data_IF_909589865197
#
_entry.id   IF_909589865197
#
_cell.length_a   1.000
_cell.length_b   1.000
_cell.length_c   1.000
_cell.angle_alpha   90.00
_cell.angle_beta   90.00
_cell.angle_gamma   90.00
#
_symmetry.space_group_name_H-M   'P 1'
#
loop_
_entity.id
_entity.type
_entity.pdbx_description
1 polymer ?
#
# COMPACT_ATOMS: atom_id res chain seq x y z
N UNK A 1 10.76 -14.98 3.87
CA UNK A 1 9.78 -14.42 4.74
C UNK A 1 9.95 -13.62 5.72
N UNK A 2 10.72 -12.25 6.55
CA UNK A 2 10.80 -11.96 7.59
C UNK A 2 9.27 -11.02 7.81
N UNK A 3 8.66 -11.26 9.19
CA UNK A 3 7.84 -10.54 9.36
C UNK A 3 8.40 -10.02 10.83
N UNK A 4 8.51 -8.76 10.48
CA UNK A 4 9.27 -7.92 11.95
C UNK A 4 7.56 -6.70 12.22
N UNK A 5 7.72 -7.02 13.39
CA UNK A 5 6.55 -6.45 14.51
C UNK A 5 6.62 -5.31 14.55
N UNK A 6 7.93 -4.33 14.39
CA UNK A 6 7.89 -3.29 14.31
C UNK A 6 7.04 -2.28 13.29
N UNK A 7 6.50 -0.97 13.35
CA UNK A 7 7.23 -0.13 14.38
C UNK A 7 5.77 -0.14 15.57
N UNK A 8 5.14 -1.16 15.72
CA UNK A 8 4.17 -1.82 16.77
C UNK A 8 4.16 -1.41 18.31
N UNK A 9 5.65 -1.01 18.89
CA UNK A 9 6.25 -0.67 20.18
C UNK A 9 6.15 0.74 20.05
N UNK A 10 5.62 1.79 19.18
CA UNK A 10 5.26 2.47 19.54
C UNK A 10 4.43 3.84 20.44
N UNK A 11 3.38 2.69 20.62
CA UNK A 11 2.14 2.24 21.31
C UNK A 11 2.48 2.72 23.16
N UNK A 12 2.45 3.73 23.47
CA UNK A 12 2.16 3.87 25.19
C UNK A 12 2.22 2.93 26.11
N UNK A 13 3.04 2.49 27.00
CA UNK A 13 2.65 1.81 28.06
C UNK A 13 1.34 2.04 28.83
N UNK A 14 0.17 1.21 28.73
CA UNK A 14 -1.24 1.82 29.36
C UNK A 14 -0.95 2.51 30.18
N UNK A 15 -1.96 3.72 29.45
CA UNK A 15 -2.65 4.87 30.84
C UNK A 15 -2.06 6.15 30.53
N UNK A 16 -0.70 5.89 29.61
CA UNK A 16 -0.19 7.62 29.50
C UNK A 16 -0.19 8.32 28.01
N UNK A 17 -1.83 9.29 27.71
CA UNK A 17 -1.76 9.93 26.87
C UNK A 17 -0.50 10.55 26.23
N UNK A 18 0.20 10.34 24.79
CA UNK A 18 1.16 10.91 24.11
C UNK A 18 0.41 12.20 23.37
N UNK A 19 0.63 13.26 23.30
CA UNK A 19 0.78 14.19 22.55
C UNK A 19 1.30 13.53 21.20
N UNK A 20 0.40 14.58 20.14
CA UNK A 20 0.97 14.45 18.97
C UNK A 20 2.68 14.47 18.26
N UNK A 21 3.13 15.27 19.15
CA UNK A 21 5.41 15.08 18.84
C UNK A 21 5.49 13.74 19.12
N UNK A 22 5.44 14.01 20.82
CA UNK A 22 5.40 12.58 21.31
C UNK A 22 5.86 10.90 20.30
N UNK A 23 4.29 10.97 20.30
CA UNK A 23 3.76 10.06 19.40
C UNK A 23 4.91 10.14 18.07
N UNK A 24 4.68 10.77 16.97
CA UNK A 24 5.43 11.68 16.13
C UNK A 24 7.06 10.67 16.31
N UNK A 25 7.91 11.33 17.50
CA UNK A 25 9.23 11.12 18.00
C UNK A 25 9.02 9.56 18.30
N UNK A 26 8.23 8.70 18.72
CA UNK A 26 8.37 7.57 19.08
C UNK A 26 8.31 6.58 17.91
N UNK A 27 6.93 7.11 17.19
CA UNK A 27 6.87 6.39 15.97
C UNK A 27 8.19 6.49 14.84
N UNK A 28 9.04 7.17 14.97
CA UNK A 28 10.37 7.31 14.16
C UNK A 28 10.92 6.51 14.98
N UNK A 29 11.54 6.38 15.94
CA UNK A 29 12.02 6.00 17.11
C UNK A 29 12.01 4.32 16.98
N UNK A 30 10.57 3.85 16.48
CA UNK A 30 10.46 2.32 15.99
C UNK A 30 11.09 1.90 14.37
N UNK A 31 10.75 3.14 13.98
CA UNK A 31 11.09 3.03 12.28
C UNK A 31 12.59 2.60 12.03
N UNK A 32 13.50 3.24 12.48
CA UNK A 32 15.13 3.00 12.99
C UNK A 32 15.14 2.12 13.57
N UNK A 33 14.56 1.87 14.62
CA UNK A 33 14.63 0.23 15.08
C UNK A 33 14.61 -0.83 13.98
N UNK A 34 13.44 -0.84 13.27
CA UNK A 34 13.06 -1.63 12.24
C UNK A 34 14.20 -1.58 11.18
N UNK A 35 15.01 -0.46 10.79
CA UNK A 35 16.16 -0.18 9.92
C UNK A 35 17.40 -0.82 10.22
N UNK A 36 18.00 -0.73 11.37
CA UNK A 36 18.27 -1.53 12.12
C UNK A 36 18.48 -3.19 11.78
N UNK A 37 17.22 -3.32 12.47
CA UNK A 37 16.92 -5.00 12.17
C UNK A 37 16.93 -5.55 10.91
N UNK A 38 16.40 -5.17 10.07
CA UNK A 38 17.07 -5.16 8.12
C UNK A 38 18.32 -4.99 7.99
N UNK A 39 19.38 -3.86 8.67
CA UNK A 39 20.58 -4.01 7.88
C UNK A 39 21.11 -5.32 8.63
N UNK A 40 21.19 -5.95 9.54
CA UNK A 40 21.48 -6.71 10.55
C UNK A 40 21.02 -7.86 9.52
N UNK A 41 19.74 -8.05 8.74
CA UNK A 41 19.39 -9.54 8.18
C UNK A 41 20.17 -9.72 6.91
N UNK A 42 20.49 -8.68 6.35
CA UNK A 42 21.33 -8.18 4.94
C UNK A 42 22.63 -8.50 5.44
N UNK A 43 23.01 -8.01 6.50
CA UNK A 43 24.48 -7.95 6.73
C UNK A 43 25.05 -9.52 6.49
N UNK A 44 24.10 -10.56 6.69
CA UNK A 44 24.32 -11.86 6.46
C UNK A 44 24.20 -12.57 5.08
N UNK A 45 24.37 -12.27 4.17
CA UNK A 45 24.09 -12.46 2.91
C UNK A 45 25.66 -11.60 2.01
N UNK A 46 26.16 -12.24 2.47
CA UNK A 46 28.45 -12.28 1.71
C UNK A 46 28.82 -12.79 0.85
N UNK A 47 27.65 -13.37 0.38
CA UNK A 47 28.43 -14.45 -0.65
C UNK A 47 27.54 -14.46 -2.20
N UNK A 48 26.48 -14.03 -1.79
CA UNK A 48 25.08 -13.54 -3.19
C UNK A 48 24.39 -12.71 -2.41
N UNK A 49 24.67 -11.42 -2.95
CA UNK A 49 23.38 -10.26 -2.62
C UNK A 49 21.75 -10.97 -3.43
N UNK A 50 20.68 -10.59 -2.31
CA UNK A 50 19.93 -11.00 -2.64
C UNK A 50 19.34 -10.20 -3.30
N UNK A 51 17.99 -10.26 -3.73
CA UNK A 51 16.84 -9.72 -4.46
C UNK A 51 16.31 -9.56 -3.02
N UNK A 52 15.94 -8.05 -2.05
CA UNK A 52 14.83 -7.67 -1.22
C UNK A 52 13.77 -6.90 -1.55
N UNK A 53 13.00 -7.15 -1.07
CA UNK A 53 11.62 -6.78 -1.06
C UNK A 53 10.61 -6.15 0.47
N UNK A 54 10.96 -4.99 0.53
CA UNK A 54 10.39 -4.13 1.87
C UNK A 54 9.15 -3.34 1.58
N UNK A 55 8.08 -3.95 2.37
CA UNK A 55 6.38 -3.54 2.42
C UNK A 55 6.12 -3.56 3.63
N UNK A 56 4.93 -3.21 3.60
CA UNK A 56 4.35 -2.99 4.83
C UNK A 56 2.96 -3.78 5.20
N UNK A 57 2.05 -4.30 5.65
CA UNK A 57 0.78 -4.77 5.75
C UNK A 57 -0.10 -3.89 5.67
N UNK A 58 -0.03 -2.92 6.69
CA UNK A 58 -0.71 -1.55 6.90
C UNK A 58 0.01 -0.50 7.23
N UNK A 59 -0.74 0.86 7.11
CA UNK A 59 -0.12 1.82 7.37
C UNK A 59 -0.16 2.15 8.99
N UNK A 60 -0.24 3.68 9.17
CA UNK A 60 -0.52 3.73 11.10
C UNK A 60 -0.79 5.13 10.95
N UNK A 61 -2.23 5.63 11.58
CA UNK A 61 -3.01 6.69 11.87
C UNK A 61 -1.81 7.02 13.20
N UNK A 62 -1.33 8.44 12.62
CA UNK A 62 -0.69 9.14 14.09
C UNK A 62 -1.89 10.47 14.76
N UNK A 63 -3.05 10.54 14.41
CA UNK A 63 -4.17 11.35 14.36
C UNK A 63 -4.71 12.27 12.91
N UNK A 64 -3.94 11.50 12.02
CA UNK A 64 -4.34 11.86 10.61
C UNK A 64 -5.90 11.29 11.07
N UNK A 65 -6.52 12.92 9.95
CA UNK A 65 -8.24 12.61 10.44
C UNK A 65 -8.68 11.89 11.84
N UNK A 66 -8.15 12.34 12.82
CA UNK A 66 -8.48 12.19 13.40
C UNK A 66 -8.60 10.72 14.32
N UNK A 67 -7.90 9.46 13.60
CA UNK A 67 -7.39 8.46 13.81
C UNK A 67 -6.59 8.14 14.17
N UNK A 68 -6.45 7.25 15.62
CA UNK A 68 -5.23 6.33 15.64
C UNK A 68 -5.11 5.09 15.67
N UNK A 69 -3.91 4.65 15.05
CA UNK A 69 -3.63 3.06 15.25
C UNK A 69 -4.17 2.60 13.55
N UNK A 70 -4.76 1.66 13.17
CA UNK A 70 -4.54 0.85 11.44
C UNK A 70 -5.96 -0.15 11.56
N UNK A 71 -6.55 0.16 10.94
CA UNK A 71 -7.63 -0.82 10.84
C UNK A 71 -8.97 -0.64 10.47
N UNK A 72 -9.08 1.06 10.74
CA UNK A 72 -10.22 2.02 11.17
C UNK A 72 -11.29 2.60 10.15
N UNK A 73 -9.78 2.92 9.08
CA UNK A 73 -10.29 3.53 7.50
C UNK A 73 -9.62 3.10 6.72
N UNK A 74 -9.71 3.86 5.60
CA UNK A 74 -8.91 4.39 3.91
C UNK A 74 -8.10 4.98 3.76
N UNK A 75 -8.24 5.91 4.52
CA UNK A 75 -7.05 6.93 4.30
C UNK A 75 -5.68 6.44 4.20
N UNK A 76 -4.65 7.23 3.14
CA UNK A 76 -3.38 7.05 2.59
C UNK A 76 -2.73 6.88 4.10
N UNK A 77 -2.85 7.77 5.10
CA UNK A 77 -1.99 7.13 6.70
C UNK A 77 -2.31 5.56 7.07
N UNK A 78 -3.51 5.01 6.23
CA UNK A 78 -3.31 3.13 7.01
C UNK A 78 -3.37 2.24 5.67
N UNK A 79 -3.75 3.04 4.89
CA UNK A 79 -3.58 1.97 3.20
C UNK A 79 -1.93 2.17 2.05
N UNK A 80 -2.04 3.21 2.21
CA UNK A 80 -0.54 4.05 1.40
C UNK A 80 0.99 2.98 1.72
N UNK A 81 1.55 2.29 1.70
CA UNK A 81 2.66 1.45 2.41
C UNK A 81 3.79 1.48 1.86
N UNK A 82 4.70 1.20 2.07
CA UNK A 82 6.14 1.08 1.31
C UNK A 82 5.97 -0.25 0.47
N UNK A 83 6.21 -0.43 -0.78
CA UNK A 83 6.96 -1.27 -1.59
C UNK A 83 8.07 -0.96 -2.63
N UNK A 84 9.20 -1.15 -2.01
CA UNK A 84 10.67 -1.09 -2.42
C UNK A 84 11.07 -2.22 -3.08
N UNK A 85 11.69 -2.38 -3.84
CA UNK A 85 12.22 -4.00 -3.99
C UNK A 85 13.77 -3.17 -4.58
N UNK A 86 14.61 -4.01 -4.49
CA UNK A 86 16.21 -4.05 -4.52
C UNK A 86 17.35 -4.76 -4.67
N UNK A 87 17.99 -4.30 -5.71
CA UNK A 87 19.14 -5.85 -5.62
C UNK A 87 19.85 -6.11 -6.86
N UNK A 88 20.63 -7.35 -6.88
CA UNK A 88 21.18 -7.72 -8.48
C UNK A 88 19.95 -7.14 -9.94
N UNK A 89 20.33 -6.47 -10.88
CA UNK A 89 19.52 -6.40 -12.07
C UNK A 89 18.22 -5.31 -11.35
N UNK A 90 18.31 -5.14 -10.29
CA UNK A 90 17.04 -3.90 -10.27
C UNK A 90 17.69 -2.36 -10.21
N UNK A 91 16.59 -1.84 -11.82
CA UNK A 91 16.94 -0.41 -12.10
C UNK A 91 16.69 0.59 -11.16
N UNK A 92 17.61 1.38 -10.72
CA UNK A 92 17.11 2.77 -9.81
C UNK A 92 15.86 3.70 -10.36
N UNK A 93 15.23 3.68 -10.03
CA UNK A 93 13.60 4.76 -10.24
C UNK A 93 12.69 4.47 -9.44
N UNK A 94 11.27 5.13 -9.54
CA UNK A 94 10.19 5.30 -8.84
C UNK A 94 8.82 4.62 -10.22
N UNK A 95 8.32 3.68 -9.20
CA UNK A 95 6.82 3.63 -10.05
C UNK A 95 5.95 4.59 -9.87
N UNK A 96 5.74 5.31 -10.74
CA UNK A 96 4.52 6.79 -10.20
C UNK A 96 2.87 6.03 -10.23
N UNK A 97 2.96 4.38 -11.12
CA UNK A 97 1.39 4.10 -11.18
C UNK A 97 0.83 3.39 -9.90
N UNK A 98 -0.24 3.34 -9.65
CA UNK A 98 -0.76 2.71 -8.28
C UNK A 98 -0.25 1.29 -8.30
N UNK A 99 0.35 0.59 -7.53
CA UNK A 99 0.54 -0.90 -7.02
C UNK A 99 -0.16 -1.23 -5.77
N UNK A 100 -0.11 -2.34 -5.74
CA UNK A 100 -1.39 -3.45 -4.69
C UNK A 100 -0.21 -4.07 -3.98
N UNK A 101 -0.80 -4.36 -2.41
CA UNK A 101 0.15 -5.95 -1.71
C UNK A 101 -0.39 -7.29 -2.58
N UNK A 102 -1.17 -7.25 -3.33
CA UNK A 102 -1.92 -8.45 -4.37
C UNK A 102 -0.62 -8.73 -5.77
N UNK A 103 0.15 -6.97 -5.84
CA UNK A 103 1.20 -7.65 -7.08
C UNK A 103 2.34 -8.16 -6.30
N UNK A 104 2.69 -8.67 -5.10
CA UNK A 104 4.12 -8.91 -4.66
C UNK A 104 4.18 -10.36 -4.89
N UNK A 105 3.09 -11.39 -4.86
CA UNK A 105 3.26 -12.85 -5.65
C UNK A 105 3.78 -12.80 -6.35
N UNK A 106 3.17 -12.13 -8.13
CA UNK A 106 3.37 -12.62 -9.24
C UNK A 106 4.70 -11.49 -9.65
N UNK A 107 4.94 -11.02 -8.74
CA UNK A 107 6.48 -10.24 -8.62
C UNK A 107 7.35 -10.65 -8.21
N UNK A 108 7.21 -11.68 -7.09
CA UNK A 108 8.23 -12.61 -6.66
C UNK A 108 8.53 -13.67 -7.15
N UNK A 109 7.56 -14.14 -8.16
CA UNK A 109 7.48 -15.36 -8.92
C UNK A 109 8.08 -15.14 -10.02
N UNK A 110 8.36 -13.81 -10.84
CA UNK A 110 8.73 -13.53 -11.93
C UNK A 110 10.59 -13.16 -11.54
N UNK A 111 10.67 -12.28 -10.38
CA UNK A 111 12.02 -12.14 -9.95
C UNK A 111 12.74 -13.51 -9.88
N UNK A 112 12.16 -14.55 -9.18
CA UNK A 112 12.93 -15.59 -9.19
C UNK A 112 12.81 -16.21 -10.43
N UNK A 113 12.75 -15.95 -11.50
CA UNK A 113 12.84 -16.12 -12.92
C UNK A 113 11.72 -17.56 -13.75
N UNK A 114 10.68 -17.46 -12.85
CA UNK A 114 9.34 -18.01 -12.94
C UNK A 114 8.54 -17.79 -13.83
N UNK A 115 7.17 -18.28 -14.68
CA UNK A 115 6.23 -17.34 -15.30
C UNK A 115 5.05 -17.40 -13.93
N UNK A 116 4.93 -16.35 -13.31
CA UNK A 116 3.47 -16.06 -12.53
C UNK A 116 2.59 -16.67 -13.16
N UNK A 117 1.44 -17.78 -12.46
CA UNK A 117 0.43 -18.28 -12.75
C UNK A 117 -0.59 -16.58 -13.71
N UNK A 118 -0.96 -17.24 -14.39
CA UNK A 118 -2.53 -16.33 -15.38
C UNK A 118 -4.09 -16.40 -14.96
N UNK A 119 -4.73 -15.64 -14.32
CA UNK A 119 -6.02 -16.21 -13.96
C UNK A 119 -6.55 -15.88 -12.53
N UNK A 120 -8.03 -16.37 -12.27
CA UNK A 120 -8.33 -15.98 -11.03
C UNK A 120 -7.79 -16.18 -9.79
N UNK A 121 -6.62 -17.38 -9.48
CA UNK A 121 -5.86 -17.64 -8.72
C UNK A 121 -4.85 -16.80 -8.47
N UNK A 122 -4.57 -15.51 -8.85
CA UNK A 122 -3.80 -14.52 -8.43
C UNK A 122 -4.44 -13.37 -8.96
N UNK A 123 -4.61 -12.20 -8.49
CA UNK A 123 -5.80 -10.83 -8.33
C UNK A 123 -4.37 -10.07 -8.50
N UNK A 124 -3.49 -10.10 -8.61
CA UNK A 124 -2.52 -9.06 -8.55
C UNK A 124 -1.14 -9.15 -10.20
N UNK A 125 -0.20 -8.19 -10.19
CA UNK A 125 0.21 -7.79 -11.71
C UNK A 125 1.68 -8.18 -11.30
N UNK A 126 2.61 -8.36 -11.72
CA UNK A 126 3.70 -8.37 -11.72
C UNK A 126 4.30 -7.02 -12.14
N UNK A 127 5.26 -6.73 -11.22
CA UNK A 127 6.09 -5.55 -11.61
C UNK A 127 7.34 -5.20 -11.86
N UNK A 128 8.02 -6.84 -12.18
CA UNK A 128 9.13 -7.09 -12.65
C UNK A 128 9.60 -6.71 -13.15
N UNK A 129 8.71 -6.65 -14.65
CA UNK A 129 9.82 -6.94 -15.54
C UNK A 129 9.73 -4.34 -15.84
N UNK A 130 8.91 -3.87 -14.88
CA UNK A 130 9.23 -2.44 -14.65
C UNK A 130 10.82 -2.65 -13.96
N UNK A 131 11.04 -3.02 -12.64
CA UNK A 131 11.92 -2.76 -12.34
C UNK A 131 13.44 -3.32 -12.70
N UNK A 132 13.28 -4.14 -13.74
CA UNK A 132 14.64 -4.85 -14.36
C UNK A 132 14.70 -3.82 -15.45
N UNK A 133 14.14 -3.01 -15.70
CA UNK A 133 13.87 -2.11 -16.84
C UNK A 133 13.75 -2.18 -18.05
N UNK A 134 12.45 -3.59 -18.19
CA UNK A 134 12.35 -4.20 -19.60
C UNK A 134 10.68 -3.79 -19.94
N UNK A 135 10.47 -2.74 -19.07
CA UNK A 135 9.21 -2.17 -19.78
C UNK A 135 9.19 -0.40 -18.75
N UNK A 136 8.96 0.38 -19.83
CA UNK A 136 8.89 1.91 -19.46
C UNK A 136 8.06 1.99 -17.75
N UNK A 137 7.08 1.40 -17.91
CA UNK A 137 5.81 1.81 -16.84
C UNK A 137 4.66 0.91 -16.86
N UNK A 138 4.02 1.15 -15.71
CA UNK A 138 2.75 0.24 -15.93
C UNK A 138 1.79 0.93 -16.40
N UNK A 139 1.15 -1.10 -17.27
CA UNK A 139 0.18 -0.19 -18.38
C UNK A 139 -1.45 0.12 -16.85
N UNK A 140 -1.93 1.16 -16.78
CA UNK A 140 -3.00 1.44 -16.18
C UNK A 140 -3.00 0.97 -14.53
N UNK A 141 -3.95 0.59 -13.93
CA UNK A 141 -4.58 -0.13 -12.75
C UNK A 141 -5.20 0.96 -11.93
N UNK A 142 -5.30 -0.04 -10.73
CA UNK A 142 -6.22 0.93 -9.82
C UNK A 142 -6.29 -0.37 -8.91
N UNK A 143 -6.76 -0.13 -7.55
CA UNK A 143 -6.60 -0.82 -6.23
C UNK A 143 -7.90 -0.19 -5.74
N UNK A 144 -8.79 -1.61 -5.38
CA UNK A 144 -9.83 -1.25 -4.44
C UNK A 144 -9.69 -2.14 -3.36
N UNK A 145 -10.02 -1.68 -1.81
CA UNK A 145 -9.86 -2.02 -0.65
C UNK A 145 -11.63 -2.30 0.25
N UNK A 146 -11.42 -2.87 1.28
CA UNK A 146 -12.67 -2.81 2.22
C UNK A 146 -11.84 -2.81 3.81
N UNK A 147 -12.56 -2.20 4.53
CA UNK A 147 -11.98 -2.31 5.79
C UNK A 147 -13.34 -1.61 7.19
N UNK A 148 -13.65 -2.52 7.90
CA UNK A 148 -15.06 -1.90 8.51
C UNK A 148 -16.42 -1.75 7.80
N UNK A 149 -16.78 -2.01 7.05
CA UNK A 149 -17.86 -1.50 6.49
C UNK A 149 -17.78 -0.38 5.34
N UNK A 150 -16.73 0.02 5.38
CA UNK A 150 -16.00 1.09 3.84
C UNK A 150 -15.32 0.18 3.03
N UNK A 151 -15.08 1.16 1.70
CA UNK A 151 -14.96 0.57 1.19
C UNK A 151 -14.28 1.83 0.00
N UNK A 152 -12.74 1.20 -0.72
CA UNK A 152 -12.34 2.58 -1.40
C UNK A 152 -11.74 2.21 -2.52
N UNK A 153 -11.65 2.74 -3.93
CA UNK A 153 -11.02 2.71 -5.30
C UNK A 153 -10.27 4.22 -5.53
N UNK A 154 -8.57 3.32 -5.51
CA UNK A 154 -7.64 4.18 -6.35
C UNK A 154 -7.49 3.73 -7.51
N UNK A 155 -7.62 4.86 -8.66
CA UNK A 155 -7.30 5.08 -10.28
C UNK A 155 -6.84 5.59 -10.73
N UNK A 156 -5.31 5.93 -10.91
CA UNK A 156 -4.59 7.08 -11.08
C UNK A 156 -4.33 7.90 -10.09
N UNK A 157 -4.36 9.52 -9.71
CA UNK A 157 -4.54 10.12 -9.19
C UNK A 157 -5.63 10.29 -8.19
N UNK A 158 -7.18 10.05 -8.29
CA UNK A 158 -8.18 9.92 -7.32
C UNK A 158 -8.22 8.58 -6.59
N UNK A 159 -8.83 8.79 -5.67
CA UNK A 159 -9.44 7.99 -4.85
C UNK A 159 -10.55 8.18 -4.63
N UNK A 160 -12.01 7.37 -4.39
CA UNK A 160 -12.88 7.57 -3.65
C UNK A 160 -12.71 6.84 -2.53
N UNK A 161 -13.41 7.07 -1.73
CA UNK A 161 -14.10 6.50 -0.47
C UNK A 161 -15.55 6.49 -0.17
N UNK A 162 -15.63 5.30 -0.08
CA UNK A 162 -17.42 5.01 0.15
C UNK A 162 -17.73 4.74 1.76
N UNK A 163 -18.56 4.99 2.35
CA UNK A 163 -18.96 4.52 3.54
C UNK A 163 -20.97 4.67 3.95
N UNK A 164 -21.34 3.75 3.23
CA UNK A 164 -22.73 3.96 3.26
C UNK A 164 -23.19 4.41 2.01
N UNK A 165 -24.27 5.65 1.93
CA UNK A 165 -24.54 6.41 1.43
C UNK A 165 -23.52 7.85 1.38
N UNK A 166 -22.33 7.83 2.04
CA UNK A 166 -21.85 9.02 1.79
C UNK A 166 -19.93 8.75 1.32
N UNK A 167 -19.78 9.81 0.52
CA UNK A 167 -18.63 9.84 -0.65
C UNK A 167 -17.96 10.64 -0.45
N UNK A 168 -16.58 10.26 -0.34
CA UNK A 168 -15.46 11.54 0.06
C UNK A 168 -14.29 10.86 -1.57
N UNK A 169 -13.97 12.13 -2.04
CA UNK A 169 -13.21 12.23 -3.27
C UNK A 169 -11.96 12.89 -3.03
N UNK A 170 -10.77 12.56 -3.17
CA UNK A 170 -9.09 12.89 -3.12
C UNK A 170 -8.46 12.94 -4.48
N UNK A 171 -7.53 13.65 -4.38
CA UNK A 171 -6.29 13.71 -5.26
C UNK A 171 -5.09 13.03 -4.99
N UNK A 172 -5.19 12.16 -4.71
CA UNK A 172 -3.84 11.86 -3.97
C UNK A 172 -2.65 11.96 -3.97
N UNK A 173 -2.06 12.33 -5.25
CA UNK A 173 -1.41 12.82 -5.73
C UNK A 173 -1.04 14.59 -5.07
N UNK A 174 -1.81 15.35 -5.87
CA UNK A 174 -1.56 17.16 -4.76
C UNK A 174 -1.75 16.69 -3.59
N UNK A 175 -2.83 15.95 -2.59
CA UNK A 175 -3.69 16.30 -1.63
C UNK A 175 -2.73 14.85 -0.88
N UNK A 176 -1.76 14.54 -0.51
CA UNK A 176 -1.58 13.16 -0.40
C UNK A 176 -2.14 12.81 1.33
N UNK A 177 -2.54 14.05 2.21
CA UNK A 177 -3.07 13.58 3.42
C UNK A 177 -4.55 14.04 3.44
N UNK A 178 -5.40 13.89 2.13
CA UNK A 178 -6.43 13.54 1.88
C UNK A 178 -7.71 14.98 2.59
N UNK A 179 -7.01 16.05 3.00
CA UNK A 179 -7.85 17.56 3.36
C UNK A 179 -9.38 17.99 2.51
N UNK A 180 -8.92 17.75 1.46
CA UNK A 180 -9.88 18.64 0.12
C UNK A 180 -10.14 17.55 -0.14
N UNK A 181 -11.78 17.53 -0.01
CA UNK A 181 -12.80 16.91 -0.38
C UNK A 181 -13.51 17.13 -1.66
N UNK A 182 -13.38 16.88 -2.79
CA UNK A 182 -13.98 16.92 -3.75
C UNK A 182 -14.96 16.04 -4.31
N UNK A 183 -15.74 15.42 -3.57
CA UNK A 183 -16.94 15.35 -4.03
C UNK A 183 -18.28 16.10 -4.60
N UNK A 184 -17.89 17.17 -3.87
CA UNK A 184 -19.41 18.10 -4.49
C UNK A 184 -18.73 18.93 -6.02
N UNK A 185 -17.21 18.98 -5.93
CA UNK A 185 -16.80 19.71 -7.35
C UNK A 185 -16.65 18.73 -8.76
N UNK A 186 -16.79 17.51 -8.47
CA UNK A 186 -16.42 16.44 -9.69
C UNK A 186 -17.73 14.85 -9.35
N UNK A 187 -18.69 15.52 -9.24
CA UNK A 187 -19.48 14.29 -9.21
C UNK A 187 -19.28 13.40 -10.35
N UNK A 188 -18.73 14.16 -11.59
CA UNK A 188 -18.54 13.36 -12.88
C UNK A 188 -17.52 12.04 -11.76
N UNK A 189 -16.47 12.32 -11.67
CA UNK A 189 -15.24 11.34 -11.13
C UNK A 189 -16.45 10.23 -9.88
N UNK A 190 -16.81 10.75 -9.33
CA UNK A 190 -17.78 9.55 -7.92
C UNK A 190 -18.36 8.89 -9.20
N UNK A 191 -19.39 8.60 -10.00
CA UNK A 191 -20.46 8.59 -10.59
C UNK A 191 -18.88 7.05 -11.54
N UNK A 192 -17.51 7.61 -12.24
CA UNK A 192 -16.67 6.66 -12.90
C UNK A 192 -16.28 5.72 -12.05
N UNK A 193 -15.42 6.52 -10.78
CA UNK A 193 -15.05 5.22 -9.81
C UNK A 193 -16.03 4.66 -8.60
N UNK A 194 -17.14 4.63 -8.89
CA UNK A 194 -18.11 3.64 -8.42
C UNK A 194 -17.72 2.92 -9.14
N UNK A 195 -18.59 2.77 -11.13
CA UNK A 195 -18.46 1.68 -11.47
C UNK A 195 -16.90 1.01 -11.50
N UNK A 196 -16.02 1.25 -11.49
CA UNK A 196 -14.96 0.51 -11.73
C UNK A 196 -14.86 -0.19 -10.16
N UNK A 197 -15.49 0.53 -9.26
CA UNK A 197 -15.49 -0.18 -8.01
C UNK A 197 -16.22 -1.53 -7.79
N UNK A 198 -17.66 -1.40 -8.51
CA UNK A 198 -18.20 -2.44 -8.84
C UNK A 198 -17.75 -3.37 -9.60
N UNK A 199 -17.23 -3.18 -10.92
CA UNK A 199 -16.58 -3.88 -11.57
C UNK A 199 -15.61 -4.31 -11.08
N UNK A 200 -14.25 -3.82 -10.10
CA UNK A 200 -13.72 -4.96 -9.31
C UNK A 200 -14.13 -5.96 -8.08
N UNK A 201 -15.49 -4.97 -7.48
CA UNK A 201 -16.01 -6.06 -6.73
C UNK A 201 -16.52 -7.35 -7.12
N UNK A 202 -17.26 -7.35 -8.23
CA UNK A 202 -18.03 -8.05 -9.21
C UNK A 202 -17.15 -9.04 -9.50
N UNK A 203 -15.55 -8.95 -9.64
CA UNK A 203 -14.59 -9.88 -10.38
C UNK A 203 -13.97 -10.70 -9.23
N UNK A 204 -13.78 -9.44 -8.14
CA UNK A 204 -13.47 -10.59 -6.48
C UNK A 204 -14.29 -11.73 -6.14
N UNK A 205 -15.44 -11.62 -5.84
CA UNK A 205 -16.47 -12.13 -6.09
C UNK A 205 -15.97 -13.76 -6.74
N UNK A 206 -15.51 -13.65 -8.11
CA UNK A 206 -15.52 -15.14 -8.57
C UNK A 206 -14.28 -15.52 -8.42
N UNK A 207 -13.34 -14.45 -7.18
CA UNK A 207 -11.70 -15.37 -7.19
C UNK A 207 -12.10 -17.04 -6.23
N UNK A 208 -11.34 -17.91 -6.62
CA UNK A 208 -11.54 -19.15 -5.68
C UNK A 208 -11.09 -18.87 -4.16
N UNK A 209 -10.49 -17.61 -3.96
CA UNK A 209 -10.05 -16.96 -2.56
C UNK A 209 -10.76 -15.89 -2.24
N UNK A 210 -11.19 -16.38 -1.08
CA UNK A 210 -12.08 -15.71 -0.09
C UNK A 210 -11.09 -14.04 0.38
#
# INVERSE_FOLDING_TARGET
WVHLAEPTTWKPILGASLDATERQRLYHHAIVTADRGIARVLSGFTAIPPIVIVTSDHGEGLGDHGQLHHGTDLYNSQIRVPFVIAGPGIRPGSIQETVSGTDLTPTIIELAGFVAPQGPSIDGRSVADVALGQRASLFGGGSAFAVGGQTAIIQGRWKLIEVGEMYELYDVISDPHEKANHVTVRPDLVLELRKALATRQAAARRSPFP
#
